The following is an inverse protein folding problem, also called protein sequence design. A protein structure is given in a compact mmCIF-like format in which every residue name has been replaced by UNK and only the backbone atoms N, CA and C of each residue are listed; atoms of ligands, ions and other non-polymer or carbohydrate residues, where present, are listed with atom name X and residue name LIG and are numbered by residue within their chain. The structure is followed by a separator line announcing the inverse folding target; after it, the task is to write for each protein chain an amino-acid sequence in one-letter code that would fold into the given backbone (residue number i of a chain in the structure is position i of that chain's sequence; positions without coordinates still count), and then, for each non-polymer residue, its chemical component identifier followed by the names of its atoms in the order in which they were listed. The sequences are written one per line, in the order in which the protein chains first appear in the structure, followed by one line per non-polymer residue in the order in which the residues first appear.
data_IF_566101721020
#
_entry.id   IF_566101721020
#
_cell.length_a   1.000
_cell.length_b   1.000
_cell.length_c   1.000
_cell.angle_alpha   90.00
_cell.angle_beta   90.00
_cell.angle_gamma   90.00
#
_symmetry.space_group_name_H-M   'P 1'
#
loop_
_entity.id
_entity.type
_entity.pdbx_description
1 polymer ?
#
# COMPACT_ATOMS: atom_id res chain seq x y z
N UNK A 1 -23.38 7.07 21.72
CA UNK A 1 -21.85 6.94 21.27
C UNK A 1 -21.74 8.30 21.81
N UNK A 2 -20.59 9.09 22.84
CA UNK A 2 -20.56 10.18 23.31
C UNK A 2 -19.58 10.76 22.37
N UNK A 3 -19.84 11.79 21.32
CA UNK A 3 -18.45 13.03 20.66
C UNK A 3 -17.54 13.04 21.83
N UNK A 4 -16.43 12.72 21.45
CA UNK A 4 -14.91 13.42 22.17
C UNK A 4 -15.04 14.48 21.20
N UNK A 5 -14.60 16.07 22.57
CA UNK A 5 -14.27 17.23 21.25
C UNK A 5 -12.64 16.67 20.60
N UNK A 6 -12.71 17.14 19.29
CA UNK A 6 -11.30 16.67 18.71
C UNK A 6 -10.09 17.81 19.78
N UNK A 7 -8.94 17.18 20.15
CA UNK A 7 -8.07 17.70 20.52
C UNK A 7 -7.44 19.04 19.54
N UNK A 8 -7.40 20.17 20.09
CA UNK A 8 -6.62 20.97 19.65
C UNK A 8 -4.93 21.07 19.76
N UNK A 9 -4.19 19.53 18.64
CA UNK A 9 -3.18 19.40 18.28
C UNK A 9 -3.14 19.87 17.01
N UNK A 10 -2.05 20.32 16.67
CA UNK A 10 -1.32 20.23 14.99
C UNK A 10 0.17 20.03 15.00
N UNK A 11 0.18 19.25 14.27
CA UNK A 11 1.19 18.62 13.95
C UNK A 11 1.92 18.73 12.68
N UNK A 12 3.04 19.65 12.47
CA UNK A 12 3.11 20.28 11.66
C UNK A 12 4.09 19.44 10.78
N UNK A 13 4.58 20.44 9.09
CA UNK A 13 5.25 19.38 8.33
C UNK A 13 5.27 17.61 7.71
N UNK A 14 3.93 17.60 7.67
CA UNK A 14 3.89 16.18 7.13
C UNK A 14 3.07 16.54 6.05
N UNK A 15 3.05 15.40 5.13
CA UNK A 15 2.18 15.45 3.72
C UNK A 15 1.53 14.39 3.53
N UNK A 16 0.78 13.78 4.59
CA UNK A 16 -0.20 12.28 4.10
C UNK A 16 -0.72 12.38 2.96
N UNK A 17 -1.21 13.14 2.47
CA UNK A 17 -2.04 13.17 0.93
C UNK A 17 -1.29 12.74 -0.31
N UNK A 18 0.14 12.44 -0.18
CA UNK A 18 0.81 12.55 -1.24
C UNK A 18 2.47 11.33 -0.95
N UNK A 19 2.35 11.04 0.60
CA UNK A 19 3.79 10.50 1.41
C UNK A 19 3.09 9.13 1.79
N UNK A 20 2.23 8.67 1.30
CA UNK A 20 1.47 7.25 1.52
C UNK A 20 0.74 7.40 3.23
N UNK A 21 0.14 8.88 3.19
CA UNK A 21 -0.70 8.34 4.32
C UNK A 21 0.44 8.87 6.21
N UNK A 22 -0.69 8.59 7.21
CA UNK A 22 0.14 8.41 8.23
C UNK A 22 -0.61 6.85 8.70
N UNK A 23 0.43 6.01 9.75
CA UNK A 23 -0.13 4.75 9.77
C UNK A 23 -0.07 4.70 10.97
N UNK A 24 -1.30 4.07 11.69
CA UNK A 24 -1.24 3.86 13.04
C UNK A 24 -0.43 2.46 13.50
N UNK A 25 -0.31 2.60 14.74
CA UNK A 25 0.37 1.20 15.28
C UNK A 25 -0.63 -0.04 15.87
N UNK A 26 -0.18 -0.98 15.31
CA UNK A 26 -1.38 -1.94 15.90
C UNK A 26 -2.07 -1.54 17.34
N UNK A 27 -1.30 -1.18 18.71
CA UNK A 27 -2.26 -0.95 19.70
C UNK A 27 -2.69 0.28 20.02
N UNK A 28 -2.80 1.27 19.05
CA UNK A 28 -3.84 2.25 18.83
C UNK A 28 -2.87 3.53 19.33
N UNK A 29 -1.33 3.38 20.11
CA UNK A 29 -0.56 3.97 20.69
C UNK A 29 -0.20 5.73 19.98
N UNK A 30 -0.31 5.60 18.96
CA UNK A 30 0.66 6.57 18.18
C UNK A 30 0.15 6.51 16.76
N UNK A 31 0.93 7.58 16.06
CA UNK A 31 1.30 7.07 14.89
C UNK A 31 2.26 7.46 13.88
N UNK A 32 2.43 6.58 12.68
CA UNK A 32 4.26 6.71 12.15
C UNK A 32 3.71 7.96 10.94
N UNK A 33 4.63 8.68 10.38
CA UNK A 33 4.45 9.67 9.36
C UNK A 33 6.20 10.01 8.49
N UNK A 34 5.68 10.15 7.21
CA UNK A 34 7.24 10.85 7.02
C UNK A 34 6.96 12.59 7.25
N UNK A 35 8.13 12.95 8.41
CA UNK A 35 8.04 14.16 8.38
C UNK A 35 9.14 14.84 7.57
N UNK A 36 9.11 16.64 7.07
CA UNK A 36 10.06 17.26 6.59
C UNK A 36 10.40 18.06 7.56
N UNK A 37 11.72 18.02 7.65
CA UNK A 37 12.40 19.29 8.31
C UNK A 37 12.64 20.49 7.87
N UNK A 38 12.48 20.74 6.86
CA UNK A 38 11.61 22.06 5.95
C UNK A 38 10.58 21.80 5.10
N UNK A 39 9.63 22.63 5.44
CA UNK A 39 7.82 22.14 4.59
C UNK A 39 7.90 23.48 4.14
N UNK A 40 9.02 24.63 4.14
CA UNK A 40 8.42 25.92 3.36
C UNK A 40 8.86 25.37 1.61
N UNK A 41 8.17 25.85 1.48
CA UNK A 41 8.17 25.83 -0.57
C UNK A 41 9.16 26.75 -0.86
N UNK A 42 9.48 27.99 -0.65
CA UNK A 42 10.16 29.09 -1.11
C UNK A 42 11.78 29.00 -0.68
N UNK A 43 11.97 27.98 0.61
CA UNK A 43 13.42 27.55 0.80
C UNK A 43 14.21 26.27 -0.16
N UNK A 44 15.32 26.78 -1.00
CA UNK A 44 16.20 25.74 -1.63
C UNK A 44 15.95 23.92 -0.76
N UNK A 45 16.08 23.63 0.41
CA UNK A 45 16.05 22.54 1.29
C UNK A 45 15.15 22.27 1.21
N UNK A 46 13.24 22.47 0.44
CA UNK A 46 12.32 22.18 0.52
C UNK A 46 12.33 20.55 0.72
N UNK A 47 11.33 20.11 1.75
CA UNK A 47 11.27 18.05 1.87
C UNK A 47 13.04 17.72 1.98
N UNK A 48 13.68 18.01 1.82
CA UNK A 48 15.14 17.46 2.01
C UNK A 48 15.46 17.12 3.43
N UNK A 49 16.00 15.45 3.04
CA UNK A 49 16.49 15.03 4.32
C UNK A 49 15.34 14.78 5.22
N UNK A 50 14.13 14.33 4.75
CA UNK A 50 12.95 13.74 5.41
C UNK A 50 13.41 12.50 6.27
N UNK A 51 12.21 12.26 7.72
CA UNK A 51 12.60 11.04 8.14
C UNK A 51 11.14 10.80 8.49
N UNK A 52 11.37 9.31 8.72
CA UNK A 52 10.07 8.52 9.16
C UNK A 52 9.82 8.45 11.00
N UNK A 53 8.78 9.29 10.92
CA UNK A 53 8.82 9.79 12.78
C UNK A 53 7.65 9.64 13.28
N UNK A 54 7.68 9.12 14.96
CA UNK A 54 6.50 8.67 15.36
C UNK A 54 6.09 9.58 16.35
N UNK A 55 4.50 9.86 16.36
CA UNK A 55 4.20 10.56 17.45
C UNK A 55 3.21 9.67 18.22
N UNK A 56 3.43 9.57 19.36
CA UNK A 56 2.67 8.91 20.60
C UNK A 56 1.41 9.64 21.16
N UNK A 57 0.09 9.00 21.26
CA UNK A 57 -1.23 10.10 22.10
C UNK A 57 -0.75 10.50 22.92
N UNK A 58 -1.16 11.94 23.32
CA UNK A 58 -1.11 12.37 24.43
C UNK A 58 0.75 13.03 24.88
N UNK A 59 1.36 12.57 23.43
CA UNK A 59 2.79 13.73 23.82
C UNK A 59 2.56 14.70 23.00
N UNK A 60 3.97 15.84 23.15
CA UNK A 60 4.05 16.94 22.08
C UNK A 60 3.82 16.87 20.66
N UNK A 61 3.35 17.30 20.08
CA UNK A 61 3.71 17.04 18.54
C UNK A 61 4.63 17.47 18.22
N UNK A 62 5.63 18.60 18.96
CA UNK A 62 6.77 18.88 18.58
C UNK A 62 7.94 17.98 18.87
N UNK A 63 7.63 16.86 19.62
CA UNK A 63 8.49 15.90 20.42
C UNK A 63 8.54 15.02 19.36
N UNK A 64 8.63 15.00 18.03
CA UNK A 64 8.64 13.90 17.62
C UNK A 64 9.95 13.27 17.29
N UNK A 65 9.68 11.56 17.60
CA UNK A 65 10.95 10.59 17.51
C UNK A 65 11.28 9.93 16.32
N UNK A 66 12.28 10.43 15.63
CA UNK A 66 12.83 10.24 14.19
C UNK A 66 12.94 8.04 14.54
N UNK A 67 12.22 7.72 13.74
CA UNK A 67 12.22 6.41 13.76
C UNK A 67 13.07 5.23 12.23
N UNK A 68 13.05 6.26 11.63
CA UNK A 68 14.02 5.74 10.21
C UNK A 68 14.26 6.82 9.42
N UNK A 69 15.61 6.79 8.24
CA UNK A 69 16.22 7.57 7.87
C UNK A 69 17.86 8.21 8.51
N UNK A 70 18.28 9.05 7.46
CA UNK A 70 19.57 9.34 7.50
C UNK A 70 20.09 9.75 8.97
N UNK A 71 18.57 10.39 9.94
CA UNK A 71 19.43 10.57 11.54
C UNK A 71 19.29 9.68 12.69
N UNK A 72 18.94 8.97 12.14
CA UNK A 72 18.84 7.27 12.67
C UNK A 72 20.06 6.26 12.41
N UNK A 73 20.04 6.39 10.87
CA UNK A 73 20.23 5.29 10.03
C UNK A 73 21.73 5.99 8.80
N UNK A 74 22.81 7.01 9.34
CA UNK A 74 23.75 7.38 8.59
C UNK A 74 23.84 6.74 7.21
N UNK A 75 23.79 5.51 7.99
CA UNK A 75 24.96 4.14 7.21
C UNK A 75 24.20 3.72 5.67
N UNK A 76 23.02 4.06 5.56
CA UNK A 76 22.13 3.95 4.55
C UNK A 76 22.57 5.01 3.42
N UNK A 77 22.93 5.83 4.03
CA UNK A 77 22.91 7.14 2.82
C UNK A 77 22.27 7.25 2.11
N UNK A 78 20.86 7.72 2.69
CA UNK A 78 19.58 7.72 1.81
C UNK A 78 20.05 9.23 1.04
N UNK A 79 19.71 9.71 -0.32
CA UNK A 79 20.02 10.29 -0.76
C UNK A 79 18.75 12.07 -0.12
N UNK A 80 19.38 12.76 -0.32
CA UNK A 80 18.37 13.85 0.12
C UNK A 80 17.25 14.09 0.09
N UNK A 81 17.10 13.90 -1.74
CA UNK A 81 15.63 14.25 -1.97
C UNK A 81 15.23 12.88 -2.08
N UNK A 82 15.42 11.91 -1.38
CA UNK A 82 14.50 10.57 -1.23
C UNK A 82 13.85 10.52 0.14
N UNK A 83 12.29 9.82 0.22
CA UNK A 83 11.90 9.85 1.21
C UNK A 83 11.73 8.55 1.92
N UNK A 84 12.10 8.46 2.85
CA UNK A 84 12.51 6.61 4.16
C UNK A 84 10.89 7.17 4.40
N UNK A 85 9.59 6.51 3.62
CA UNK A 85 8.57 6.59 4.25
C UNK A 85 8.27 5.13 5.09
N UNK A 86 7.59 5.46 6.44
CA UNK A 86 7.19 4.31 7.03
C UNK A 86 5.58 3.43 6.31
N UNK A 87 5.53 2.09 6.66
CA UNK A 87 4.63 1.86 5.94
C UNK A 87 3.74 0.45 7.31
N UNK A 88 2.96 0.94 7.82
CA UNK A 88 2.01 -0.58 8.25
C UNK A 88 0.48 -0.73 7.68
N UNK A 89 0.39 -1.55 7.06
CA UNK A 89 -0.91 -1.86 6.63
C UNK A 89 -2.27 -2.69 7.42
N UNK A 90 -1.37 -3.33 8.22
CA UNK A 90 -2.75 -4.54 9.12
C UNK A 90 -2.49 -3.58 10.38
N UNK A 91 -3.64 -4.13 11.31
CA UNK A 91 -3.20 -4.08 12.85
C UNK A 91 -2.92 -5.07 13.32
N UNK A 92 -2.45 -6.39 12.57
CA UNK A 92 -1.76 -7.50 12.97
C UNK A 92 -0.39 -7.71 12.29
N UNK A 93 0.07 -6.90 11.38
CA UNK A 93 1.31 -6.64 11.30
C UNK A 93 2.56 -6.72 12.00
N UNK A 94 3.13 -7.89 12.32
CA UNK A 94 4.71 -7.84 13.16
C UNK A 94 5.60 -6.90 12.36
N UNK A 95 5.80 -6.74 11.40
CA UNK A 95 6.58 -5.71 11.17
C UNK A 95 6.47 -4.37 10.04
N UNK A 96 7.45 -3.53 10.54
CA UNK A 96 7.13 -2.19 9.43
C UNK A 96 7.73 -1.81 8.47
N UNK A 97 7.68 -1.57 7.51
CA UNK A 97 8.58 -1.20 6.32
C UNK A 97 8.63 -0.14 6.11
N UNK A 98 10.22 0.21 6.12
CA UNK A 98 10.79 1.39 5.28
C UNK A 98 11.19 1.42 3.81
N UNK A 99 10.21 2.16 3.11
CA UNK A 99 10.58 2.70 1.70
C UNK A 99 11.30 3.53 1.94
N UNK A 100 11.90 3.67 0.45
CA UNK A 100 13.15 4.57 0.39
C UNK A 100 12.47 5.32 -0.96
N UNK A 101 11.41 5.83 -0.85
CA UNK A 101 10.65 6.51 -1.96
C UNK A 101 11.75 7.64 -2.63
N UNK A 102 11.31 7.63 -4.07
CA UNK A 102 11.43 8.28 -5.21
C UNK A 102 10.74 8.49 -6.51
N UNK A 103 11.26 9.40 -7.35
CA UNK A 103 10.47 9.13 -8.64
C UNK A 103 10.45 7.61 -9.95
N UNK A 104 11.13 6.70 -8.99
CA UNK A 104 11.62 5.76 -9.72
C UNK A 104 10.06 4.35 -9.16
N UNK A 105 9.80 3.82 -10.16
CA UNK A 105 8.70 2.43 -9.84
C UNK A 105 9.02 1.63 -8.63
N UNK A 106 10.56 1.42 -9.17
CA UNK A 106 10.92 0.58 -7.91
C UNK A 106 11.75 1.57 -6.70
N UNK A 107 11.59 0.85 -5.63
CA UNK A 107 12.07 1.65 -4.24
C UNK A 107 13.20 0.19 -3.19
N UNK A 108 13.99 0.70 -2.71
CA UNK A 108 15.08 0.21 -1.37
C UNK A 108 13.67 -0.17 -0.48
N UNK A 109 13.54 -1.41 0.09
CA UNK A 109 12.54 -1.34 1.22
C UNK A 109 13.63 -2.21 2.33
N UNK A 110 12.89 -1.41 3.55
CA UNK A 110 13.77 -2.47 4.87
C UNK A 110 12.67 -2.51 6.03
N UNK A 111 12.57 -3.06 6.72
CA UNK A 111 11.61 -3.84 7.89
C UNK A 111 12.51 -4.12 9.02
N UNK A 112 11.37 -3.85 10.35
CA UNK A 112 11.62 -3.65 11.32
C UNK A 112 10.62 -4.29 11.84
N UNK A 113 10.71 -5.09 13.45
CA UNK A 113 10.07 -5.14 14.37
C UNK A 113 9.04 -4.54 15.12
N UNK A 114 7.46 -4.09 14.52
CA UNK A 114 6.96 -2.93 15.20
C UNK A 114 7.02 -2.74 16.84
N UNK A 115 7.13 -3.92 17.43
CA UNK A 115 7.36 -4.07 19.26
C UNK A 115 8.73 -3.31 19.29
N UNK A 116 9.70 -3.04 18.24
CA UNK A 116 11.23 -2.60 18.70
C UNK A 116 10.76 -1.05 18.90
N UNK A 117 9.68 -0.27 18.48
CA UNK A 117 9.23 0.84 18.07
C UNK A 117 9.22 1.11 19.67
N UNK A 118 8.82 0.58 20.83
CA UNK A 118 8.79 0.85 22.41
C UNK A 118 9.71 0.92 23.08
N UNK A 119 10.70 0.08 22.29
CA UNK A 119 12.28 0.28 22.62
C UNK A 119 13.24 1.41 22.13
N UNK A 120 12.30 2.17 21.27
CA UNK A 120 13.37 3.14 20.99
C UNK A 120 14.43 2.98 19.97
N UNK A 121 14.57 1.61 18.94
CA UNK A 121 15.75 1.03 18.48
C UNK A 121 15.25 0.04 17.79
N UNK A 122 14.65 0.59 16.67
CA UNK A 122 14.32 -0.23 15.28
C UNK A 122 15.47 -0.76 14.79
N UNK A 123 15.98 -2.12 14.45
CA UNK A 123 16.63 -2.50 14.31
C UNK A 123 16.27 -3.23 12.65
N UNK A 124 16.73 -2.00 11.57
CA UNK A 124 15.96 -1.88 9.85
C UNK A 124 16.88 -2.60 9.79
N UNK A 125 16.42 -3.79 8.84
CA UNK A 125 17.00 -4.50 7.96
C UNK A 125 16.45 -4.81 6.65
N UNK A 126 17.63 -4.95 5.70
CA UNK A 126 17.42 -4.96 4.25
C UNK A 126 15.64 -5.72 3.84
N UNK A 127 14.90 -5.30 3.35
CA UNK A 127 13.42 -6.29 3.21
C UNK A 127 14.06 -6.77 0.83
N UNK A 128 14.11 -5.70 0.78
CA UNK A 128 14.30 -5.83 -1.01
C UNK A 128 15.04 -4.50 -1.35
N UNK A 129 15.59 -4.53 -2.44
CA UNK A 129 16.35 -3.54 -3.32
C UNK A 129 15.65 -3.33 -4.60
N UNK A 130 16.48 -2.17 -4.94
CA UNK A 130 15.43 -2.11 -6.11
C UNK A 130 15.46 -2.90 -7.52
N UNK A 131 16.62 -3.97 -7.40
CA UNK A 131 16.80 -5.22 -8.23
C UNK A 131 15.78 -6.15 -8.31
N UNK A 132 15.24 -6.06 -7.33
CA UNK A 132 13.90 -7.28 -7.04
C UNK A 132 12.77 -6.95 -8.34
N UNK A 133 12.54 -5.19 -8.23
CA UNK A 133 11.56 -4.85 -9.32
C UNK A 133 9.82 -4.88 -8.55
N UNK A 134 10.43 -4.80 -7.21
CA UNK A 134 9.37 -4.55 -6.49
C UNK A 134 8.56 -3.26 -6.76
N UNK A 135 7.25 -3.19 -7.29
CA UNK A 135 6.38 -1.86 -7.77
C UNK A 135 6.09 -1.33 -6.49
N UNK A 136 6.71 -0.39 -6.17
CA UNK A 136 6.45 0.50 -5.05
C UNK A 136 5.96 0.25 -3.85
N UNK A 137 5.01 0.60 -2.99
CA UNK A 137 4.82 0.05 -2.02
C UNK A 137 3.66 -1.10 -1.97
N UNK A 138 3.76 -2.29 -3.17
CA UNK A 138 3.00 -3.03 -3.70
C UNK A 138 3.42 -4.25 -3.14
N UNK A 139 3.44 -4.07 -1.84
CA UNK A 139 3.96 -5.74 -0.61
C UNK A 139 2.99 -5.95 0.15
N UNK A 140 2.69 -7.08 1.16
CA UNK A 140 2.09 -7.15 1.73
C UNK A 140 2.76 -8.47 3.03
N UNK A 141 2.81 -8.50 4.30
CA UNK A 141 2.87 -9.28 5.36
C UNK A 141 1.36 -10.16 5.38
N UNK A 142 1.32 -11.87 5.25
CA UNK A 142 0.83 -12.58 6.11
C UNK A 142 1.14 -13.66 6.53
N UNK A 143 0.87 -13.72 7.64
CA UNK A 143 1.58 -14.49 8.85
C UNK A 143 3.28 -14.39 8.39
N UNK A 144 4.12 -15.14 7.87
CA UNK A 144 5.14 -15.48 7.97
C UNK A 144 5.84 -15.60 6.53
N UNK A 145 5.08 -14.66 5.51
CA UNK A 145 4.87 -14.78 4.30
C UNK A 145 5.32 -13.09 4.20
N UNK A 146 6.05 -12.27 3.12
CA UNK A 146 6.06 -11.48 2.42
C UNK A 146 5.23 -11.28 0.89
N UNK A 147 4.24 -11.18 0.51
CA UNK A 147 3.95 -10.92 -1.05
C UNK A 147 3.72 -10.04 -1.54
N UNK A 148 4.50 -9.65 -2.80
CA UNK A 148 4.16 -8.66 -3.76
C UNK A 148 4.37 -9.09 -5.03
N UNK A 149 4.24 -7.43 -5.73
CA UNK A 149 4.35 -7.75 -7.34
C UNK A 149 5.61 -7.23 -7.81
N UNK A 150 6.05 -7.84 -8.69
CA UNK A 150 7.64 -7.56 -9.29
C UNK A 150 7.37 -7.81 -10.52
N UNK A 151 8.34 -6.71 -11.09
CA UNK A 151 8.15 -6.64 -12.70
C UNK A 151 9.90 -7.56 -13.05
N UNK A 152 10.73 -8.37 -12.26
CA UNK A 152 11.55 -8.86 -12.17
C UNK A 152 11.29 -9.93 -13.40
N UNK A 153 12.43 -10.15 -14.71
CA UNK A 153 12.12 -10.53 -15.55
C UNK A 153 10.89 -10.85 -16.75
N UNK A 154 10.29 -10.03 -16.32
CA UNK A 154 9.14 -9.72 -17.35
C UNK A 154 8.31 -8.49 -17.12
N UNK A 155 7.91 -7.95 -17.68
CA UNK A 155 6.82 -6.58 -18.31
C UNK A 155 5.65 -6.68 -17.95
N UNK A 156 5.10 -7.43 -17.93
CA UNK A 156 3.71 -8.53 -17.76
C UNK A 156 3.41 -8.33 -16.08
N UNK A 157 4.77 -8.29 -14.99
CA UNK A 157 4.53 -8.63 -13.67
C UNK A 157 4.17 -10.33 -13.38
N UNK A 158 4.37 -10.58 -12.38
CA UNK A 158 4.36 -11.78 -11.13
C UNK A 158 3.52 -10.69 -9.66
N UNK A 159 3.04 -11.56 -9.24
CA UNK A 159 2.99 -12.25 -7.69
C UNK A 159 3.37 -12.84 -6.79
N UNK A 160 4.34 -13.10 -6.12
CA UNK A 160 5.67 -13.19 -6.12
C UNK A 160 5.34 -13.59 -4.45
N UNK A 161 5.64 -14.54 -3.56
CA UNK A 161 6.10 -14.33 -2.37
C UNK A 161 7.35 -15.04 -1.76
N UNK A 162 8.00 -14.41 -0.59
CA UNK A 162 8.95 -15.12 0.25
C UNK A 162 8.78 -15.42 1.67
N UNK A 163 9.18 -15.92 2.21
CA UNK A 163 9.13 -15.78 3.48
C UNK A 163 10.27 -15.19 4.46
N UNK A 164 9.94 -14.88 5.43
CA UNK A 164 10.61 -13.36 6.43
C UNK A 164 11.72 -14.29 6.62
N UNK A 165 11.92 -15.75 7.23
CA UNK A 165 13.05 -16.64 7.37
C UNK A 165 14.54 -16.69 6.64
N UNK A 166 13.72 -16.56 5.08
CA UNK A 166 14.81 -16.96 4.48
C UNK A 166 14.90 -15.47 3.31
N UNK A 167 14.47 -15.17 3.39
CA UNK A 167 13.35 -13.53 2.18
C UNK A 167 14.93 -13.76 0.98
N UNK A 168 14.62 -15.09 0.11
CA UNK A 168 15.02 -15.25 -1.00
C UNK A 168 14.25 -15.00 -2.28
N UNK A 169 14.45 -13.55 -2.51
CA UNK A 169 14.58 -13.30 -4.10
C UNK A 169 14.79 -13.79 -5.06
N UNK A 170 15.55 -14.52 -4.78
CA UNK A 170 16.38 -15.27 -6.71
C UNK A 170 15.68 -16.17 -6.73
N UNK A 171 14.92 -16.78 -5.62
CA UNK A 171 13.97 -18.08 -5.55
C UNK A 171 12.71 -17.87 -5.05
N UNK A 172 11.22 -16.85 -5.26
CA UNK A 172 10.92 -16.47 -5.06
C UNK A 172 9.17 -17.31 -5.38
N UNK A 173 8.59 -17.86 -4.37
CA UNK A 173 7.08 -18.89 -4.76
C UNK A 173 6.33 -17.69 -5.65
N UNK A 174 6.16 -18.65 -6.83
CA UNK A 174 4.93 -17.91 -7.71
C UNK A 174 3.91 -17.57 -7.34
N UNK A 175 2.96 -17.10 -7.23
CA UNK A 175 1.85 -16.72 -6.64
C UNK A 175 0.54 -16.63 -7.76
N UNK A 176 0.97 -15.76 -8.72
CA UNK A 176 0.45 -15.54 -10.16
C UNK A 176 1.23 -15.23 -10.85
N UNK A 177 1.37 -15.99 -12.07
CA UNK A 177 2.29 -15.81 -13.22
C UNK A 177 1.78 -14.73 -14.06
N UNK A 178 2.57 -14.27 -15.09
CA UNK A 178 2.26 -12.69 -15.67
C UNK A 178 1.84 -13.82 -16.83
N UNK A 179 0.93 -12.85 -17.72
CA UNK A 179 -0.28 -13.46 -18.63
C UNK A 179 0.70 -12.99 -19.75
N UNK A 180 0.62 -13.60 -21.00
CA UNK A 180 1.00 -13.08 -22.52
C UNK A 180 0.65 -11.30 -22.81
N UNK A 181 -0.80 -11.79 -22.79
CA UNK A 181 -1.36 -10.63 -23.02
C UNK A 181 -1.63 -9.34 -22.28
N UNK A 182 -1.96 -9.67 -20.82
CA UNK A 182 -2.04 -8.53 -19.87
C UNK A 182 -0.93 -8.38 -18.68
N UNK A 183 -1.46 -7.20 -18.53
CA UNK A 183 0.06 -6.41 -17.16
C UNK A 183 -1.31 -6.53 -15.96
N UNK A 184 -0.39 -7.61 -14.74
CA UNK A 184 -0.91 -7.30 -13.35
C UNK A 184 -0.27 -6.00 -13.09
N UNK A 185 -1.82 -5.06 -12.75
CA UNK A 185 -1.39 -3.36 -12.22
C UNK A 185 -1.21 -3.55 -10.93
N UNK A 186 -2.23 -4.13 -10.28
CA UNK A 186 -2.71 -4.20 -8.44
C UNK A 186 -2.94 -5.61 -7.99
N UNK A 187 -2.24 -5.54 -6.76
CA UNK A 187 -3.52 -6.70 -6.44
C UNK A 187 -3.68 -6.10 -4.81
N UNK A 188 -4.95 -7.13 -4.12
CA UNK A 188 -4.81 -6.82 -2.64
C UNK A 188 -5.38 -8.28 -2.09
N UNK A 189 -5.15 -8.66 -0.54
CA UNK A 189 -4.85 -9.56 0.14
C UNK A 189 -6.34 -9.80 1.15
N UNK A 190 -7.35 -10.44 1.24
CA UNK A 190 -8.30 -10.76 2.40
C UNK A 190 -8.07 -12.19 2.45
N UNK A 191 -9.10 -12.81 4.29
CA UNK A 191 -8.61 -13.59 4.75
C UNK A 191 -7.67 -14.98 3.78
N UNK A 192 -8.98 -15.29 3.00
CA UNK A 192 -8.92 -16.44 2.26
C UNK A 192 -8.31 -16.25 0.96
N UNK A 193 -8.50 -14.95 0.26
CA UNK A 193 -8.15 -14.97 -1.48
C UNK A 193 -7.09 -13.71 -1.36
N UNK A 194 -6.87 -13.69 -2.74
CA UNK A 194 -5.83 -12.84 -3.29
C UNK A 194 -6.44 -12.50 -4.48
N UNK A 195 -7.05 -11.06 -4.55
CA UNK A 195 -7.48 -10.74 -5.99
C UNK A 195 -6.74 -9.56 -6.35
N UNK A 196 -6.23 -9.85 -7.85
CA UNK A 196 -5.62 -9.26 -8.57
C UNK A 196 -6.35 -8.68 -10.02
N UNK A 197 -5.93 -7.46 -10.49
CA UNK A 197 -6.19 -6.99 -11.55
C UNK A 197 -5.42 -6.74 -12.79
N UNK A 198 -5.68 -7.01 -14.33
CA UNK A 198 -4.82 -6.77 -15.19
C UNK A 198 -5.71 -5.99 -16.18
N UNK A 199 -4.55 -4.97 -16.92
CA UNK A 199 -5.02 -4.87 -18.00
C UNK A 199 -4.59 -5.71 -19.84
N UNK A 200 -5.50 -5.62 -20.48
CA UNK A 200 -5.10 -6.20 -21.83
C UNK A 200 -5.05 -4.70 -22.80
N UNK A 201 -4.07 -4.77 -23.57
CA UNK A 201 -3.98 -3.36 -24.58
C UNK A 201 -4.22 -1.75 -24.18
N UNK A 202 -4.39 -1.80 -22.61
CA UNK A 202 -4.37 -0.34 -22.23
C UNK A 202 -5.93 -0.05 -21.62
N UNK A 203 -7.04 -1.29 -22.02
CA UNK A 203 -8.28 -0.62 -22.29
C UNK A 203 -9.15 -1.51 -21.67
N UNK A 204 -8.60 -2.71 -21.99
CA UNK A 204 -9.54 -3.96 -21.09
C UNK A 204 -9.24 -4.12 -19.88
N UNK A 205 -9.58 -3.85 -18.73
CA UNK A 205 -9.26 -4.67 -17.38
C UNK A 205 -10.23 -5.37 -16.69
N UNK A 206 -9.25 -6.22 -16.31
CA UNK A 206 -10.02 -8.20 -15.73
C UNK A 206 -9.59 -8.27 -14.10
N UNK A 207 -10.51 -8.32 -13.62
CA UNK A 207 -10.49 -9.26 -12.32
C UNK A 207 -10.07 -10.69 -11.85
N UNK A 208 -9.22 -10.98 -11.17
CA UNK A 208 -9.44 -12.22 -11.26
C UNK A 208 -9.03 -12.49 -9.61
N UNK A 209 -9.41 -13.94 -9.02
CA UNK A 209 -8.84 -14.43 -7.68
C UNK A 209 -8.02 -15.07 -7.72
N UNK A 210 -7.80 -15.97 -6.55
CA UNK A 210 -6.70 -16.84 -6.12
C UNK A 210 -7.05 -16.99 -5.17
N UNK A 211 -7.93 -18.62 -4.46
CA UNK A 211 -8.10 -19.12 -3.60
C UNK A 211 -7.56 -20.42 -3.71
N UNK A 212 -8.20 -21.35 -2.23
CA UNK A 212 -7.33 -22.91 -2.35
C UNK A 212 -8.07 -23.96 -3.17
N UNK A 213 -9.14 -23.25 -4.30
CA UNK A 213 -9.63 -23.94 -5.46
C UNK A 213 -8.67 -23.33 -7.20
N UNK A 214 -7.80 -22.87 -7.17
CA UNK A 214 -6.97 -22.25 -7.86
C UNK A 214 -6.79 -20.63 -8.55
N UNK A 215 -6.52 -20.30 -9.40
CA UNK A 215 -6.80 -19.20 -9.83
C UNK A 215 -8.08 -19.05 -11.10
N UNK A 216 -9.06 -17.93 -10.85
CA UNK A 216 -10.45 -17.47 -11.43
C UNK A 216 -10.54 -16.10 -11.40
N UNK A 217 -10.99 -16.16 -12.95
CA UNK A 217 -10.86 -14.84 -13.83
C UNK A 217 -12.64 -14.50 -13.06
N UNK A 218 -12.77 -13.26 -12.73
CA UNK A 218 -13.85 -13.03 -11.88
C UNK A 218 -15.06 -12.02 -12.88
N UNK A 219 -16.11 -12.37 -13.72
CA UNK A 219 -16.72 -11.58 -14.45
C UNK A 219 -17.20 -10.27 -13.96
N UNK A 220 -16.84 -8.79 -13.82
CA UNK A 220 -17.41 -7.89 -13.52
C UNK A 220 -18.83 -7.08 -14.50
N UNK A 221 -19.38 -6.85 -13.69
CA UNK A 221 -21.05 -6.34 -14.15
C UNK A 221 -20.66 -5.53 -15.44
N UNK A 222 -20.08 -4.87 -15.69
CA UNK A 222 -19.46 -3.95 -16.45
C UNK A 222 -18.27 -4.54 -17.20
N UNK A 223 -17.97 -4.23 -18.74
CA UNK A 223 -16.54 -4.06 -18.99
C UNK A 223 -15.79 -1.91 -18.45
N UNK A 224 -14.74 -2.73 -18.00
CA UNK A 224 -14.05 -1.77 -17.95
C UNK A 224 -12.91 -1.31 -18.27
N UNK A 225 -12.08 -0.05 -18.26
CA UNK A 225 -10.68 0.28 -18.53
C UNK A 225 -9.85 -0.23 -17.38
N UNK A 226 -10.16 0.22 -16.06
CA UNK A 226 -9.57 0.28 -15.20
C UNK A 226 -10.26 -0.62 -13.98
N UNK A 227 -9.86 -1.32 -12.81
CA UNK A 227 -10.63 -1.43 -12.23
C UNK A 227 -9.40 -1.42 -10.45
N UNK A 228 -10.21 -0.55 -9.99
CA UNK A 228 -9.54 -0.65 -8.46
C UNK A 228 -9.86 -1.56 -7.37
N UNK A 229 -9.07 -1.95 -6.04
CA UNK A 229 -9.43 -2.84 -5.67
C UNK A 229 -9.43 -2.08 -4.20
N UNK A 230 -10.06 -2.45 -3.23
CA UNK A 230 -10.33 -1.74 -1.52
C UNK A 230 -10.68 -3.17 -1.06
N UNK A 231 -9.70 -3.43 0.06
CA UNK A 231 -10.38 -4.43 0.93
C UNK A 231 -10.03 -3.87 2.52
N UNK A 232 -10.59 -4.14 3.42
CA UNK A 232 -11.40 -3.59 5.22
C UNK A 232 -9.80 -4.08 5.90
N UNK A 233 -9.14 -5.26 5.47
CA UNK A 233 -8.11 -5.94 6.12
C UNK A 233 -7.73 -7.37 5.42
N UNK A 234 -6.61 -7.72 5.70
CA UNK A 234 -5.98 -8.89 5.22
C UNK A 234 -6.73 -9.83 6.07
N UNK A 235 -7.69 -9.70 7.09
CA UNK A 235 -8.41 -10.60 8.25
C UNK A 235 -10.26 -10.38 7.71
N UNK A 236 -10.52 -9.29 6.85
CA UNK A 236 -11.92 -9.60 6.01
C UNK A 236 -11.82 -10.46 4.96
N UNK A 237 -13.08 -11.24 4.85
CA UNK A 237 -13.38 -11.10 3.53
C UNK A 237 -13.82 -10.21 2.39
N UNK A 238 -14.39 -9.08 2.85
CA UNK A 238 -14.50 -7.81 2.11
C UNK A 238 -14.01 -7.49 1.23
N UNK A 239 -14.43 -7.29 0.12
CA UNK A 239 -13.88 -6.36 -1.01
C UNK A 239 -15.15 -5.58 -1.71
N UNK A 240 -14.55 -4.66 -2.26
CA UNK A 240 -14.52 -3.50 -3.04
C UNK A 240 -14.15 -3.17 -4.12
N UNK A 241 -15.10 -2.72 -5.29
CA UNK A 241 -14.13 -3.13 -6.71
C UNK A 241 -14.75 -2.00 -6.92
N UNK A 242 -14.05 -1.28 -7.70
CA UNK A 242 -14.27 -0.25 -8.56
C UNK A 242 -14.19 -0.26 -9.90
N UNK A 243 -14.83 -0.18 -10.63
CA UNK A 243 -14.78 -0.01 -12.16
C UNK A 243 -15.14 1.07 -12.97
N UNK A 244 -14.11 1.62 -13.59
CA UNK A 244 -14.10 2.60 -14.34
C UNK A 244 -13.57 2.54 -15.87
N UNK A 245 -14.36 3.70 -16.86
CA UNK A 245 -14.36 3.46 -18.40
C UNK A 245 -14.28 4.96 -18.88
N UNK A 246 -13.87 4.60 -20.07
CA UNK A 246 -14.36 5.75 -20.55
C UNK A 246 -15.39 6.43 -21.27
N UNK A 247 -16.34 5.79 -21.32
CA UNK A 247 -17.89 5.28 -21.69
C UNK A 247 -18.94 5.16 -20.19
N UNK A 248 -18.30 4.90 -19.13
CA UNK A 248 -18.66 4.40 -17.96
C UNK A 248 -17.85 5.24 -16.70
N UNK A 249 -19.04 5.53 -15.87
CA UNK A 249 -18.94 6.15 -14.73
C UNK A 249 -18.10 5.46 -13.86
N UNK A 250 -17.53 6.17 -12.83
CA UNK A 250 -16.65 5.00 -11.46
C UNK A 250 -18.62 4.72 -10.69
N UNK A 251 -18.54 2.84 -10.71
CA UNK A 251 -19.42 2.87 -10.18
C UNK A 251 -18.68 1.66 -9.23
N UNK A 252 -18.64 1.81 -7.95
CA UNK A 252 -17.86 0.82 -6.80
C UNK A 252 -19.02 0.10 -6.43
N UNK A 253 -18.84 -1.12 -6.39
CA UNK A 253 -19.44 -2.54 -5.98
C UNK A 253 -19.22 -3.23 -4.76
N UNK A 254 -19.65 -3.64 -3.86
CA UNK A 254 -19.16 -4.73 -2.77
C UNK A 254 -19.28 -6.33 -3.54
N UNK A 255 -18.37 -6.86 -3.20
CA UNK A 255 -18.20 -8.51 -4.04
C UNK A 255 -18.64 -9.03 -2.70
N UNK A 256 -19.25 -10.10 -3.35
CA UNK A 256 -19.77 -11.50 -2.82
C UNK A 256 -19.08 -12.65 -2.85
N UNK A 257 -18.29 -12.92 -2.42
CA UNK A 257 -17.31 -14.30 -2.57
C UNK A 257 -18.65 -15.36 -2.82
N UNK A 258 -18.84 -15.74 -1.74
CA UNK A 258 -19.96 -16.95 -1.98
C UNK A 258 -20.79 -17.31 -2.46
N UNK A 259 -21.69 -16.35 -3.07
CA UNK A 259 -22.45 -16.08 -3.91
C UNK A 259 -22.08 -15.51 -5.84
N UNK A 260 -20.88 -15.09 -5.08
CA UNK A 260 -19.78 -14.35 -6.85
C UNK A 260 -20.52 -13.66 -7.62
N UNK A 261 -21.46 -12.65 -6.45
CA UNK A 261 -22.45 -11.55 -7.06
C UNK A 261 -21.50 -10.34 -6.65
N UNK A 262 -22.50 -8.70 -7.49
CA UNK A 262 -21.81 -7.72 -7.00
C UNK A 262 -23.27 -6.66 -6.65
N UNK A 263 -22.89 -6.38 -5.31
CA UNK A 263 -23.88 -5.13 -5.20
C UNK A 263 -23.29 -3.76 -5.80
N UNK A 264 -24.10 -2.85 -6.04
CA UNK A 264 -23.74 -1.18 -5.65
C UNK A 264 -23.54 -0.60 -4.58
N UNK A 265 -22.16 -0.22 -4.15
CA UNK A 265 -21.96 0.33 -3.04
C UNK A 265 -21.51 1.58 -2.96
N UNK A 266 -22.46 2.62 -4.07
CA UNK A 266 -21.43 3.98 -3.87
C UNK A 266 -21.57 4.89 -3.01
N UNK A 267 -20.89 4.92 -2.51
CA UNK A 267 -20.56 6.49 -1.18
C UNK A 267 -21.36 7.59 -1.72
N UNK A 268 -21.22 7.88 -2.84
CA UNK A 268 -22.49 9.23 -3.36
C UNK A 268 -23.80 8.77 -4.15
N UNK A 269 -24.55 9.50 -4.23
CA UNK A 269 -25.48 9.26 -5.47
C UNK A 269 -25.33 9.23 -6.76
N UNK A 270 -25.11 8.41 -7.93
CA UNK A 270 -25.36 8.72 -8.96
C UNK A 270 -26.05 10.05 -9.39
N UNK A 271 -25.40 10.55 -10.44
CA UNK A 271 -25.32 11.82 -10.57
C UNK A 271 -26.26 11.49 -11.74
N UNK A 272 -27.39 11.46 -11.76
CA UNK A 272 -28.34 11.67 -13.29
C UNK A 272 -28.60 12.68 -13.73
N UNK A 273 -27.76 12.76 -15.36
CA UNK A 273 -27.76 13.62 -16.09
C UNK A 273 -29.20 13.79 -17.08
N UNK A 274 -29.90 14.00 -17.03
CA UNK A 274 -31.71 13.70 -17.62
C UNK A 274 -31.15 13.92 -19.45
N UNK A 275 -30.08 14.74 -19.73
CA UNK A 275 -29.84 15.52 -21.20
C UNK A 275 -28.71 14.81 -22.00
N UNK A 276 -27.66 13.79 -20.90
CA UNK A 276 -26.68 13.28 -21.46
C UNK A 276 -27.16 11.84 -21.65
N UNK A 277 -27.70 11.63 -23.04
CA UNK A 277 -27.88 10.67 -23.14
C UNK A 277 -26.10 10.11 -24.45
N UNK A 278 -25.62 9.44 -23.59
CA UNK A 278 -24.50 8.59 -23.98
C UNK A 278 -25.00 7.19 -24.50
#
# INVERSE_FOLDING_TARGET
METKKPKSQTIDNAWPSNFLGVNWLPDNSGITFLHFPNGDTSETKFKQNSQAVIYFLNEDPKDLKSIFGNKTHSKFNINENEYPIPVIKSAEDKYIIGYIAGVDTYWDAYYAKIDDIKLGRLNWKLLHSKKEKVVHNNGFFKGDQFIFLSAKNTINRNILSVTMDSLDFEKPKIVAKEKVSEIINNFEITKDVIYYTTTKHGVEANLYKIDSSGEKMIETPKKAGEISLYTKSINSNDLWVTTRGWVNSNIRYKYHYETNTFIEDNLLPKMNFPNLKI
#
